data_IF_413684005674
#
_entry.id   IF_413684005674
#
_cell.length_a   1.000
_cell.length_b   1.000
_cell.length_c   1.000
_cell.angle_alpha   90.00
_cell.angle_beta   90.00
_cell.angle_gamma   90.00
#
_symmetry.space_group_name_H-M   'P 1'
#
loop_
_entity.id
_entity.type
_entity.pdbx_description
1 polymer ?
#
# COMPACT_ATOMS: atom_id res chain seq x y z
N UNK A 1 9.09 18.35 16.11
CA UNK A 1 8.85 17.06 16.31
C UNK A 1 10.45 16.56 16.67
N UNK A 2 10.23 16.14 17.87
CA UNK A 2 11.41 15.04 18.27
C UNK A 2 11.23 13.71 17.96
N UNK A 3 12.78 12.83 18.29
CA UNK A 3 12.62 11.86 17.66
C UNK A 3 11.95 10.67 18.53
N UNK A 4 11.73 11.40 20.34
CA UNK A 4 11.21 10.81 21.23
C UNK A 4 9.22 10.93 20.74
N UNK A 5 8.85 11.71 19.82
CA UNK A 5 7.35 12.01 19.95
C UNK A 5 7.08 10.66 18.44
N UNK A 6 8.24 10.66 17.92
CA UNK A 6 8.18 9.41 16.57
C UNK A 6 8.51 7.68 16.98
N UNK A 7 8.99 7.69 18.50
CA UNK A 7 9.35 6.61 18.73
C UNK A 7 8.22 5.92 19.99
N UNK A 8 7.35 6.78 21.05
CA UNK A 8 5.97 6.67 21.40
C UNK A 8 4.95 6.80 20.62
N UNK A 9 3.91 6.22 20.78
CA UNK A 9 2.89 6.17 20.23
C UNK A 9 1.96 7.38 20.52
N UNK A 10 1.54 7.48 19.88
CA UNK A 10 0.67 8.81 20.04
C UNK A 10 -0.61 8.41 20.78
N UNK A 11 -1.47 9.70 21.60
CA UNK A 11 -2.13 9.10 22.73
C UNK A 11 -3.31 9.54 21.71
N UNK A 12 -4.32 10.53 22.56
CA UNK A 12 -5.94 10.80 21.81
C UNK A 12 -5.88 11.36 20.72
N UNK A 13 -6.92 10.58 19.75
CA UNK A 13 -7.03 11.60 18.61
C UNK A 13 -6.43 10.49 17.11
N UNK A 14 -5.77 9.11 18.00
CA UNK A 14 -4.91 8.16 16.85
C UNK A 14 -5.31 7.16 16.73
N UNK A 15 -5.84 6.67 15.73
CA UNK A 15 -7.00 5.73 15.60
C UNK A 15 -5.90 4.23 15.30
N UNK A 16 -5.78 3.37 16.52
CA UNK A 16 -4.84 2.07 16.39
C UNK A 16 -4.89 1.35 15.32
N UNK A 17 -4.14 0.11 15.09
CA UNK A 17 -4.00 -1.39 14.46
C UNK A 17 -5.21 -1.58 14.96
N UNK A 18 -6.62 -1.50 14.08
CA UNK A 18 -7.79 -2.42 14.25
C UNK A 18 -7.18 -3.78 13.42
N UNK A 19 -6.93 -5.08 13.40
CA UNK A 19 -6.56 -6.11 12.66
C UNK A 19 -7.75 -5.92 11.40
N UNK A 20 -7.34 -5.47 10.46
CA UNK A 20 -7.84 -5.63 8.87
C UNK A 20 -6.91 -5.50 7.69
N UNK A 21 -7.05 -6.10 6.61
CA UNK A 21 -6.35 -6.17 5.43
C UNK A 21 -5.53 -4.74 5.03
N UNK A 22 -4.93 -4.20 5.76
CA UNK A 22 -3.87 -3.11 4.99
C UNK A 22 -3.03 -2.31 5.88
N UNK A 23 -1.88 -2.88 6.39
CA UNK A 23 -0.54 -2.28 6.70
C UNK A 23 -0.21 -1.12 5.13
N UNK A 24 0.50 -0.17 5.64
CA UNK A 24 1.26 0.44 4.38
C UNK A 24 -0.04 1.38 3.16
N UNK A 25 -0.61 0.74 2.94
CA UNK A 25 -1.74 0.62 1.57
C UNK A 25 -2.48 1.22 2.00
N UNK A 26 -2.92 1.73 2.97
CA UNK A 26 -4.23 2.16 3.63
C UNK A 26 -4.10 4.10 4.10
N UNK A 27 -3.20 4.35 4.17
CA UNK A 27 -2.87 5.80 4.22
C UNK A 27 -3.51 6.39 3.01
N UNK A 28 -2.69 6.23 2.21
CA UNK A 28 -3.37 6.63 0.58
C UNK A 28 -4.98 6.78 0.20
N UNK A 29 -5.92 5.86 0.99
CA UNK A 29 -6.87 5.69 0.55
C UNK A 29 -7.85 6.78 1.76
N UNK A 30 -7.77 7.01 3.01
CA UNK A 30 -7.98 8.01 3.91
C UNK A 30 -7.32 9.79 3.57
N UNK A 31 -5.75 9.68 3.80
CA UNK A 31 -5.13 10.70 3.43
C UNK A 31 -4.33 10.89 2.41
N UNK A 32 -5.28 10.99 1.36
CA UNK A 32 -4.80 10.53 -0.17
C UNK A 32 -4.27 11.44 -0.79
N UNK A 33 -3.92 12.69 -0.06
CA UNK A 33 -3.00 13.25 -0.35
C UNK A 33 -0.93 13.55 0.76
N UNK A 34 -1.65 12.52 1.80
CA UNK A 34 -0.53 12.45 2.53
C UNK A 34 0.89 11.95 1.81
N UNK A 35 2.29 12.14 1.87
CA UNK A 35 3.51 11.94 1.83
C UNK A 35 4.30 10.92 3.07
N UNK A 36 4.62 9.59 2.15
CA UNK A 36 5.62 9.18 3.50
C UNK A 36 7.18 9.46 3.57
N UNK A 37 7.40 10.24 4.56
CA UNK A 37 9.02 10.07 4.83
C UNK A 37 9.30 9.13 5.68
N UNK A 38 10.66 8.49 4.92
CA UNK A 38 11.49 7.40 5.88
C UNK A 38 12.57 7.81 6.32
N UNK A 39 12.19 7.05 8.27
CA UNK A 39 13.74 7.23 8.85
C UNK A 39 13.81 6.25 9.30
N UNK A 40 14.82 6.06 8.40
CA UNK A 40 15.47 4.12 8.58
C UNK A 40 15.92 4.42 9.88
N UNK A 41 16.83 5.13 10.53
CA UNK A 41 17.99 4.82 11.46
C UNK A 41 16.84 4.79 12.70
N UNK A 42 15.21 5.14 12.73
CA UNK A 42 14.54 4.83 13.56
C UNK A 42 13.58 4.14 13.56
N UNK A 43 13.79 3.17 12.04
CA UNK A 43 12.94 1.84 11.85
C UNK A 43 11.64 2.75 11.57
N UNK A 44 11.33 3.62 11.47
CA UNK A 44 10.17 4.63 11.21
C UNK A 44 9.66 4.98 9.97
N UNK A 45 8.51 5.05 9.36
CA UNK A 45 7.88 6.22 8.19
C UNK A 45 7.04 7.20 8.76
N UNK A 46 6.93 7.96 8.38
CA UNK A 46 5.81 9.17 8.94
C UNK A 46 5.29 9.91 7.83
N UNK A 47 4.14 9.65 7.24
CA UNK A 47 2.90 10.24 6.72
C UNK A 47 2.29 11.64 6.92
N UNK A 48 2.59 12.32 6.33
CA UNK A 48 2.38 13.75 6.44
C UNK A 48 1.56 14.36 5.32
N UNK A 49 0.49 14.83 5.90
CA UNK A 49 -1.02 15.99 4.93
C UNK A 49 -0.18 17.29 5.22
N UNK A 50 0.18 17.95 3.97
CA UNK A 50 1.13 18.75 3.97
C UNK A 50 2.03 18.97 5.58
N UNK A 51 1.79 20.12 6.33
CA UNK A 51 2.79 20.04 7.59
C UNK A 51 2.25 19.38 8.51
N UNK A 52 1.29 18.58 8.03
CA UNK A 52 0.23 18.16 9.65
C UNK A 52 1.06 16.33 9.45
N UNK A 53 1.68 15.68 10.69
CA UNK A 53 1.68 13.95 10.89
C UNK A 53 0.15 13.88 11.13
N UNK A 54 0.01 12.53 9.99
CA UNK A 54 -1.39 12.27 10.08
C UNK A 54 -1.20 10.84 10.75
N UNK A 55 0.00 9.95 10.25
CA UNK A 55 0.54 8.60 10.55
C UNK A 55 1.68 8.21 10.44
N UNK A 56 1.94 6.96 11.00
CA UNK A 56 3.14 6.50 11.97
C UNK A 56 3.30 5.12 11.62
N UNK A 57 4.29 4.59 10.84
CA UNK A 57 4.17 3.20 10.62
C UNK A 57 5.79 2.81 10.90
N UNK A 58 5.94 1.87 12.37
CA UNK A 58 7.12 1.02 12.42
C UNK A 58 7.29 -0.15 11.93
N UNK A 59 8.76 -0.66 11.78
CA UNK A 59 9.15 -1.67 11.36
C UNK A 59 10.23 -2.26 12.03
N UNK A 60 11.00 -2.67 11.20
CA UNK A 60 12.22 -3.50 11.82
C UNK A 60 12.00 -4.31 13.18
N UNK A 61 12.86 -3.55 13.85
CA UNK A 61 13.38 -4.33 15.40
C UNK A 61 11.73 -4.37 16.47
N UNK A 62 11.18 -3.12 15.89
CA UNK A 62 10.01 -2.04 16.99
C UNK A 62 9.00 -3.75 16.25
N UNK A 63 8.43 -4.34 15.55
CA UNK A 63 7.75 -4.88 15.23
C UNK A 63 7.09 -3.98 14.15
N UNK A 64 6.24 -4.76 13.18
CA UNK A 64 5.38 -3.84 12.23
C UNK A 64 3.97 -3.58 12.98
N UNK A 65 4.20 -2.10 13.54
CA UNK A 65 3.36 -1.04 14.03
C UNK A 65 2.54 0.00 13.04
N UNK A 66 1.45 0.20 12.95
CA UNK A 66 1.27 1.48 12.46
C UNK A 66 0.08 2.26 13.28
N UNK A 67 -0.17 3.15 13.30
CA UNK A 67 -0.85 4.64 14.03
C UNK A 67 -1.29 5.54 12.87
N UNK A 68 -2.50 6.11 12.90
CA UNK A 68 -2.98 7.12 12.05
C UNK A 68 -3.83 8.22 12.76
N UNK A 69 -4.09 9.23 12.61
CA UNK A 69 -5.09 10.25 13.04
C UNK A 69 -6.63 10.29 12.19
N UNK A 70 -7.53 9.99 12.65
CA UNK A 70 -8.87 10.14 12.37
C UNK A 70 -9.10 11.27 11.56
N UNK A 71 -9.70 10.94 10.33
CA UNK A 71 -9.97 11.78 9.41
C UNK A 71 -10.73 12.48 10.25
N UNK A 72 -10.21 14.55 9.89
CA UNK A 72 -11.63 15.50 10.36
C UNK A 72 -12.98 15.26 9.45
N UNK A 73 -13.93 15.92 10.08
CA UNK A 73 -15.08 15.90 9.18
C UNK A 73 -15.32 16.05 7.97
N UNK A 74 -14.33 17.28 7.99
CA UNK A 74 -14.40 17.73 6.82
C UNK A 74 -13.56 17.29 5.42
N UNK A 75 -13.01 16.47 5.78
CA UNK A 75 -11.96 16.36 4.88
C UNK A 75 -12.64 15.30 3.50
N UNK A 76 -12.29 16.02 2.66
CA UNK A 76 -12.41 16.02 1.10
C UNK A 76 -12.19 14.48 0.22
N UNK A 77 -13.23 14.02 -0.15
CA UNK A 77 -12.25 12.78 -0.73
C UNK A 77 -11.16 12.71 -2.37
N UNK A 78 -10.41 11.70 -2.43
CA UNK A 78 -9.56 12.46 -3.77
C UNK A 78 -10.30 12.71 -4.67
N UNK A 79 -9.97 13.67 -5.45
CA UNK A 79 -10.92 14.28 -6.71
C UNK A 79 -10.57 13.32 -7.49
N UNK A 80 -11.88 13.23 -8.26
CA UNK A 80 -12.08 11.76 -9.03
C UNK A 80 -10.99 11.93 -10.46
N UNK A 81 -10.86 13.04 -10.88
CA UNK A 81 -9.71 13.18 -11.87
C UNK A 81 -8.38 12.30 -11.54
N UNK A 82 -8.10 12.72 -9.95
CA UNK A 82 -6.70 12.10 -9.98
C UNK A 82 -7.25 10.50 -9.83
N UNK A 83 -8.73 9.85 -9.48
CA UNK A 83 -8.81 8.40 -8.87
C UNK A 83 -8.48 7.68 -9.81
N UNK A 84 -9.25 8.03 -11.02
CA UNK A 84 -8.89 7.79 -12.27
C UNK A 84 -7.63 7.64 -13.19
N UNK A 85 -6.72 8.55 -12.82
CA UNK A 85 -5.58 8.26 -13.04
C UNK A 85 -4.79 7.29 -12.52
N UNK A 86 -5.36 7.44 -11.40
CA UNK A 86 -4.55 6.20 -10.33
C UNK A 86 -5.08 4.78 -10.67
N UNK A 87 -6.18 4.99 -11.09
CA UNK A 87 -6.85 3.49 -11.60
C UNK A 87 -6.14 2.66 -12.79
N UNK A 88 -6.29 3.94 -13.39
CA UNK A 88 -5.25 3.98 -15.21
C UNK A 88 -4.08 3.51 -14.99
N UNK A 89 -3.37 3.69 -14.16
CA UNK A 89 -1.86 3.43 -13.83
C UNK A 89 -1.71 2.15 -12.77
N UNK A 90 -2.64 2.05 -11.89
CA UNK A 90 -2.78 0.13 -11.51
C UNK A 90 -2.86 -0.41 -12.64
N UNK A 91 -4.32 -0.49 -13.60
CA UNK A 91 -4.27 -1.10 -14.61
C UNK A 91 -3.15 -1.61 -15.31
N UNK A 92 -2.37 -0.19 -15.99
CA UNK A 92 -1.25 -0.62 -16.81
C UNK A 92 -0.39 -1.44 -16.19
N UNK A 93 0.07 -1.44 -15.07
CA UNK A 93 0.86 -1.89 -14.21
C UNK A 93 0.42 -3.55 -14.28
N UNK A 94 -0.65 -4.09 -13.73
CA UNK A 94 -1.24 -5.29 -13.92
C UNK A 94 -1.37 -5.83 -15.42
N UNK A 95 -1.78 -5.00 -16.65
CA UNK A 95 -1.28 -5.33 -18.25
C UNK A 95 0.36 -5.55 -18.20
N UNK A 96 1.35 -4.66 -17.70
CA UNK A 96 2.61 -4.94 -18.14
C UNK A 96 3.35 -6.81 -17.29
N UNK A 97 2.33 -7.02 -16.39
CA UNK A 97 2.73 -8.40 -15.41
C UNK A 97 2.09 -9.22 -16.65
N UNK A 98 0.65 -9.21 -17.09
CA UNK A 98 0.07 -10.11 -17.73
C UNK A 98 0.33 -10.51 -19.34
N UNK A 99 0.69 -9.48 -19.85
CA UNK A 99 1.73 -9.56 -21.21
C UNK A 99 3.13 -10.16 -21.02
N UNK A 100 3.42 -9.47 -19.86
CA UNK A 100 4.96 -10.48 -19.48
C UNK A 100 4.93 -12.02 -18.92
N UNK A 101 3.55 -12.45 -18.18
CA UNK A 101 3.47 -13.90 -17.92
C UNK A 101 3.00 -14.29 -19.19
N UNK A 102 2.38 -14.00 -19.90
CA UNK A 102 1.64 -14.54 -21.43
C UNK A 102 2.77 -14.80 -22.04
N UNK A 103 3.78 -13.79 -23.07
CA UNK A 103 4.96 -13.85 -23.48
C UNK A 103 6.14 -15.13 -23.14
N UNK A 104 6.22 -15.30 -21.40
CA UNK A 104 6.81 -16.42 -20.58
C UNK A 104 6.69 -17.58 -21.14
N UNK A 105 4.59 -17.58 -21.19
CA UNK A 105 4.18 -19.00 -21.73
C UNK A 105 4.54 -19.43 -22.81
N UNK A 106 4.51 -18.47 -24.02
CA UNK A 106 4.65 -18.53 -25.10
C UNK A 106 5.96 -19.56 -25.62
N UNK A 107 6.48 -17.96 -24.63
CA UNK A 107 8.33 -18.81 -25.24
C UNK A 107 8.32 -20.21 -24.85
N UNK A 108 7.74 -20.36 -23.37
CA UNK A 108 8.24 -22.17 -23.26
C UNK A 108 7.40 -22.98 -23.59
N UNK A 109 6.06 -22.44 -24.73
CA UNK A 109 5.44 -23.55 -25.48
C UNK A 109 6.52 -23.97 -26.60
N UNK A 110 6.89 -22.77 -27.52
CA UNK A 110 7.75 -22.59 -28.51
C UNK A 110 9.10 -23.51 -28.19
N UNK A 111 9.56 -23.53 -27.15
CA UNK A 111 11.13 -24.39 -26.66
C UNK A 111 10.32 -25.69 -26.45
N UNK A 112 9.28 -26.13 -26.01
CA UNK A 112 9.10 -27.88 -25.32
C UNK A 112 8.22 -27.77 -26.71
N UNK A 113 7.60 -27.65 -27.59
CA UNK A 113 6.52 -28.20 -28.37
C UNK A 113 5.35 -28.87 -27.68
N UNK A 114 4.87 -28.21 -26.25
CA UNK A 114 4.01 -28.98 -25.52
C UNK A 114 2.98 -27.98 -24.89
N UNK A 115 1.65 -27.64 -25.18
CA UNK A 115 0.81 -27.35 -24.22
C UNK A 115 1.04 -27.81 -23.52
N UNK A 116 1.28 -27.00 -21.80
CA UNK A 116 0.79 -27.48 -20.54
C UNK A 116 -0.70 -27.78 -20.37
N UNK A 117 -1.19 -28.65 -20.24
CA UNK A 117 -2.91 -28.73 -20.15
C UNK A 117 -3.34 -28.25 -18.81
N UNK A 118 -4.23 -27.60 -18.88
CA UNK A 118 -4.91 -27.04 -17.43
C UNK A 118 -4.92 -28.27 -16.63
N UNK A 119 -5.01 -28.58 -15.25
CA UNK A 119 -5.74 -29.36 -14.60
C UNK A 119 -6.91 -29.50 -14.65
N UNK A 120 -7.52 -30.35 -15.11
CA UNK A 120 -9.09 -30.94 -14.77
C UNK A 120 -9.44 -30.56 -13.96
N UNK A 121 -10.49 -29.37 -13.80
CA UNK A 121 -11.18 -28.69 -12.62
C UNK A 121 -12.87 -30.12 -12.59
N UNK A 122 -12.62 -30.83 -12.97
CA UNK A 122 -14.07 -31.95 -12.65
C UNK A 122 -13.64 -32.76 -12.24
N UNK A 123 -12.89 -32.68 -11.09
CA UNK A 123 -13.16 -33.75 -9.62
C UNK A 123 -13.49 -33.15 -8.41
N UNK A 124 -14.70 -32.26 -8.47
CA UNK A 124 -15.66 -32.96 -7.17
C UNK A 124 -16.69 -33.04 -6.73
#
# INVERSE_FOLDING_TARGET
MQDHELIKRPGRGWTKWERGTGGEFEIDKIWWDARVLHFAKLNCSCAFSGSELVGIILWGFRGEKWCMKAKPADWQPLPEVYRLERERGRQEALDRIRIAAQSRTLAAIERTGKRRRAPDVSAV
#
